data_IF_066892361718
#
_entry.id   IF_066892361718
#
_cell.length_a   1.000
_cell.length_b   1.000
_cell.length_c   1.000
_cell.angle_alpha   90.00
_cell.angle_beta   90.00
_cell.angle_gamma   90.00
#
_symmetry.space_group_name_H-M   'P 1'
#
loop_
_entity.id
_entity.type
_entity.pdbx_description
1 polymer ?
#
# COMPACT_ATOMS: atom_id res chain seq x y z
N UNK A 1 34.08 1.79 47.10
CA UNK A 1 34.54 3.02 47.18
C UNK A 1 34.53 4.18 47.95
N UNK A 2 33.44 4.55 48.84
CA UNK A 2 33.01 5.99 49.35
C UNK A 2 33.62 5.91 50.85
N UNK A 3 33.59 4.33 51.78
CA UNK A 3 34.02 4.05 52.89
C UNK A 3 35.99 4.41 52.87
N UNK A 4 36.37 4.27 51.51
CA UNK A 4 38.04 4.15 51.31
C UNK A 4 38.07 5.22 51.13
N UNK A 5 37.22 6.30 50.41
CA UNK A 5 37.40 7.87 50.39
C UNK A 5 37.27 8.56 51.68
N UNK A 6 36.38 7.93 52.77
CA UNK A 6 36.58 8.47 53.74
C UNK A 6 37.54 8.28 55.07
N UNK A 7 38.13 6.68 54.81
CA UNK A 7 39.29 6.90 55.19
C UNK A 7 40.29 7.25 55.03
N UNK A 8 41.16 7.60 53.74
CA UNK A 8 42.07 8.12 53.02
C UNK A 8 41.88 9.57 53.78
N UNK A 9 40.71 10.47 53.65
CA UNK A 9 40.91 11.91 54.07
C UNK A 9 41.10 11.77 55.48
N UNK A 10 40.53 10.58 56.55
CA UNK A 10 41.15 10.84 57.80
C UNK A 10 42.34 10.80 57.83
N UNK A 11 42.46 9.46 57.36
CA UNK A 11 44.05 9.28 57.31
C UNK A 11 45.47 10.36 56.87
N UNK A 12 44.96 11.37 56.10
CA UNK A 12 45.28 12.11 55.24
C UNK A 12 45.59 13.73 56.11
N UNK A 13 44.23 13.52 57.09
CA UNK A 13 44.06 14.96 58.08
C UNK A 13 44.73 14.28 59.60
N UNK A 14 45.16 13.08 59.37
CA UNK A 14 46.15 12.54 60.94
C UNK A 14 47.16 12.92 60.40
N UNK A 15 48.01 12.51 58.90
CA UNK A 15 49.24 12.74 58.48
C UNK A 15 49.91 14.57 59.31
N UNK A 16 49.06 15.44 59.06
CA UNK A 16 49.17 17.17 58.89
C UNK A 16 49.55 16.96 60.55
N UNK A 17 48.90 16.49 61.22
CA UNK A 17 48.65 16.55 62.69
C UNK A 17 49.60 15.94 63.70
N UNK A 18 49.81 14.97 63.25
CA UNK A 18 50.67 13.57 63.48
C UNK A 18 51.87 13.61 63.82
N UNK A 19 52.94 14.18 64.46
CA UNK A 19 54.57 14.48 63.82
C UNK A 19 54.83 12.60 64.13
N UNK A 20 54.17 11.53 64.76
CA UNK A 20 54.36 10.38 64.92
C UNK A 20 53.41 9.28 63.79
N UNK A 21 53.09 9.69 62.91
CA UNK A 21 52.34 9.47 61.74
C UNK A 21 53.05 7.93 60.99
N UNK A 22 52.52 6.71 60.78
CA UNK A 22 52.89 5.67 59.80
C UNK A 22 52.63 6.02 58.44
N UNK A 23 53.60 6.57 57.81
CA UNK A 23 53.05 6.54 56.25
C UNK A 23 52.44 5.22 55.66
N UNK A 24 52.72 3.81 56.25
CA UNK A 24 52.48 2.64 55.97
C UNK A 24 50.84 2.13 55.65
N UNK A 25 50.10 3.36 56.99
CA UNK A 25 48.97 3.20 57.16
C UNK A 25 48.11 3.75 55.43
N UNK A 26 48.85 4.41 55.09
CA UNK A 26 48.12 5.19 53.80
C UNK A 26 48.62 3.68 52.71
N UNK A 27 49.74 3.49 52.51
CA UNK A 27 50.19 2.63 51.52
C UNK A 27 49.37 1.15 51.56
N UNK A 28 48.68 0.84 52.58
CA UNK A 28 47.41 -0.16 53.15
C UNK A 28 46.63 0.19 52.39
N UNK A 29 46.29 1.43 52.78
CA UNK A 29 45.11 1.93 52.25
C UNK A 29 44.68 1.97 50.86
N UNK A 30 45.94 2.53 49.89
CA UNK A 30 45.96 2.54 48.54
C UNK A 30 45.68 1.29 48.26
N UNK A 31 46.56 -0.30 48.81
CA UNK A 31 46.14 -1.70 48.48
C UNK A 31 44.50 -1.82 48.39
N UNK A 32 43.81 -1.81 49.21
CA UNK A 32 42.11 -1.64 49.25
C UNK A 32 41.69 -0.73 48.22
N UNK A 33 42.10 0.46 47.51
CA UNK A 33 41.57 1.38 46.70
C UNK A 33 41.96 0.68 45.48
N UNK A 34 42.76 0.08 45.10
CA UNK A 34 43.17 -0.66 43.75
C UNK A 34 42.61 -1.85 43.82
N UNK A 35 42.63 -2.74 44.81
CA UNK A 35 41.36 -3.85 44.81
C UNK A 35 40.21 -3.64 44.25
N UNK A 36 39.57 -2.32 45.28
CA UNK A 36 38.02 -1.71 45.07
C UNK A 36 37.85 -1.45 43.82
N UNK A 37 38.97 -1.17 42.94
CA UNK A 37 38.69 -0.30 41.88
C UNK A 37 38.88 -0.98 40.57
N UNK A 38 39.77 -2.51 41.04
CA UNK A 38 39.79 -3.59 40.05
C UNK A 38 38.28 -4.05 39.68
N UNK A 39 38.09 -4.70 40.67
CA UNK A 39 36.48 -5.29 41.19
C UNK A 39 35.10 -4.16 40.39
N UNK A 40 35.39 -2.96 40.68
CA UNK A 40 34.00 -2.24 40.02
C UNK A 40 34.57 -2.48 38.69
N UNK A 41 35.42 -1.85 38.58
CA UNK A 41 35.43 -2.14 36.72
C UNK A 41 35.83 -3.56 36.29
N UNK A 42 35.88 -4.94 36.51
CA UNK A 42 35.17 -5.86 36.41
C UNK A 42 33.93 -6.14 36.40
N UNK A 43 33.46 -5.25 37.37
CA UNK A 43 31.60 -5.33 37.65
C UNK A 43 30.90 -4.78 36.35
N UNK A 44 31.60 -3.61 36.15
CA UNK A 44 31.00 -2.90 34.93
C UNK A 44 30.90 -3.28 33.91
N UNK A 45 31.98 -3.77 33.47
CA UNK A 45 32.84 -4.66 32.23
C UNK A 45 31.39 -5.92 32.06
N UNK A 46 31.55 -6.62 32.77
CA UNK A 46 30.76 -7.63 33.14
C UNK A 46 29.05 -7.32 32.72
N UNK A 47 28.75 -6.30 33.27
CA UNK A 47 27.75 -5.94 33.07
C UNK A 47 27.06 -5.36 31.82
N UNK A 48 27.86 -4.69 30.98
CA UNK A 48 27.80 -3.93 29.46
C UNK A 48 27.97 -5.00 28.95
N UNK A 49 28.94 -6.43 28.98
CA UNK A 49 28.69 -7.08 28.19
C UNK A 49 27.36 -8.08 28.49
N UNK A 50 26.94 -8.33 29.01
CA UNK A 50 25.15 -8.82 29.15
C UNK A 50 24.33 -7.48 28.54
N UNK A 51 24.43 -6.60 29.13
CA UNK A 51 23.86 -5.42 28.25
C UNK A 51 24.03 -5.50 27.11
N UNK A 52 25.04 -5.48 26.61
CA UNK A 52 25.05 -5.47 24.84
C UNK A 52 24.74 -6.88 24.17
N UNK A 53 24.87 -7.96 24.94
CA UNK A 53 24.21 -9.49 24.62
C UNK A 53 22.26 -9.52 24.72
N UNK A 54 22.13 -9.04 25.61
CA UNK A 54 20.52 -8.64 25.89
C UNK A 54 20.65 -7.65 24.67
N UNK A 55 21.02 -6.58 24.03
CA UNK A 55 20.06 -5.60 23.32
C UNK A 55 20.72 -6.43 22.10
N UNK A 56 21.83 -7.19 21.68
CA UNK A 56 21.74 -8.01 20.26
C UNK A 56 20.93 -9.12 20.48
N UNK A 57 20.34 -9.59 21.57
CA UNK A 57 19.69 -10.84 21.57
C UNK A 57 18.07 -9.74 20.91
N UNK A 58 17.02 -8.91 21.47
CA UNK A 58 16.47 -8.22 21.88
C UNK A 58 16.23 -7.39 19.79
N UNK A 59 17.33 -6.99 19.45
CA UNK A 59 17.51 -6.66 17.95
C UNK A 59 17.09 -7.80 17.09
N UNK A 60 18.02 -8.71 17.09
CA UNK A 60 17.78 -10.23 16.41
C UNK A 60 16.00 -10.58 16.00
N UNK A 61 16.06 -10.59 17.62
CA UNK A 61 14.19 -10.91 17.53
C UNK A 61 12.93 -9.88 17.08
N UNK A 62 13.19 -8.38 17.18
CA UNK A 62 12.94 -8.05 16.33
C UNK A 62 13.11 -7.31 14.99
N UNK A 63 14.22 -7.76 14.12
CA UNK A 63 14.36 -8.36 13.14
C UNK A 63 13.79 -9.28 12.38
N UNK A 64 13.77 -10.77 13.35
CA UNK A 64 13.09 -11.91 12.51
C UNK A 64 11.43 -12.05 12.74
N UNK A 65 11.47 -11.12 13.50
CA UNK A 65 9.70 -10.63 14.16
C UNK A 65 9.25 -9.19 12.51
N UNK A 66 10.06 -8.47 12.19
CA UNK A 66 9.98 -7.92 10.98
C UNK A 66 10.24 -8.21 9.52
N UNK A 67 10.71 -9.38 9.31
CA UNK A 67 10.86 -10.40 8.42
C UNK A 67 9.60 -11.22 8.03
N UNK A 68 9.00 -11.91 9.17
CA UNK A 68 7.99 -12.65 8.92
C UNK A 68 6.64 -11.72 8.74
N UNK A 69 7.04 -10.46 9.44
CA UNK A 69 5.51 -9.56 8.70
C UNK A 69 5.54 -9.02 7.61
N UNK A 70 7.01 -9.11 7.06
CA UNK A 70 6.92 -8.16 5.87
C UNK A 70 7.07 -9.25 4.66
N UNK A 71 6.92 -10.45 5.27
CA UNK A 71 7.03 -11.85 3.87
C UNK A 71 5.13 -11.88 3.86
N UNK A 72 5.05 -12.15 5.18
CA UNK A 72 3.16 -12.63 5.11
C UNK A 72 2.72 -11.15 3.99
N UNK A 73 2.87 -9.93 4.58
CA UNK A 73 2.33 -8.61 3.35
C UNK A 73 2.89 -8.84 2.11
N UNK A 74 3.86 -9.57 1.99
CA UNK A 74 4.69 -9.68 0.35
C UNK A 74 3.36 -10.83 -0.80
N UNK A 75 3.38 -11.54 0.92
CA UNK A 75 2.53 -12.88 -0.16
C UNK A 75 0.90 -12.24 -0.46
N UNK A 76 0.71 -11.58 0.94
CA UNK A 76 -1.40 -11.12 0.92
C UNK A 76 -0.95 -9.79 -0.37
N UNK A 77 -0.11 -9.23 -0.72
CA UNK A 77 -0.49 -8.66 -1.87
C UNK A 77 0.08 -9.44 -3.15
N UNK A 78 0.78 -10.24 -3.76
CA UNK A 78 1.11 -11.26 -4.65
C UNK A 78 -0.62 -11.24 -4.76
N UNK A 79 -0.93 -12.34 -3.92
CA UNK A 79 -2.13 -12.92 -3.91
C UNK A 79 -3.36 -11.93 -4.20
N UNK A 80 -3.38 -10.77 -3.83
CA UNK A 80 -3.93 -9.39 -4.02
C UNK A 80 -3.97 -8.91 -5.63
N UNK A 81 -2.69 -9.00 -5.84
CA UNK A 81 -2.54 -8.79 -7.46
C UNK A 81 -3.32 -9.47 -8.36
N UNK A 82 -2.89 -10.77 -8.40
CA UNK A 82 -3.17 -12.35 -9.34
C UNK A 82 -4.73 -12.06 -9.13
N UNK A 83 -5.52 -12.17 -7.71
CA UNK A 83 -6.88 -11.74 -7.77
C UNK A 83 -7.26 -10.82 -8.55
N UNK A 84 -6.84 -9.20 -8.50
CA UNK A 84 -7.25 -8.04 -8.90
C UNK A 84 -7.10 -8.81 -10.51
N UNK A 85 -5.77 -9.04 -11.22
CA UNK A 85 -5.83 -8.92 -12.67
C UNK A 85 -6.86 -9.94 -13.21
N UNK A 86 -7.21 -11.37 -12.36
CA UNK A 86 -8.58 -11.99 -13.15
C UNK A 86 -9.27 -11.68 -12.93
N UNK A 87 -9.85 -10.96 -12.02
CA UNK A 87 -11.53 -9.99 -12.12
C UNK A 87 -11.14 -8.91 -13.36
N UNK A 88 -10.17 -8.27 -13.29
CA UNK A 88 -10.09 -7.32 -14.47
C UNK A 88 -10.15 -7.59 -15.52
N UNK A 89 -9.29 -9.01 -16.43
CA UNK A 89 -9.52 -9.59 -17.25
C UNK A 89 -11.17 -10.21 -17.37
N UNK A 90 -11.93 -10.77 -16.50
CA UNK A 90 -13.16 -11.16 -16.02
C UNK A 90 -13.83 -10.00 -16.62
N UNK A 91 -13.85 -8.89 -16.12
CA UNK A 91 -14.79 -7.42 -16.52
C UNK A 91 -14.57 -7.34 -17.53
N UNK A 92 -13.38 -6.98 -18.31
CA UNK A 92 -13.40 -6.44 -19.63
C UNK A 92 -13.71 -7.46 -20.46
N UNK A 93 -13.55 -8.66 -20.38
CA UNK A 93 -14.22 -9.79 -21.16
C UNK A 93 -15.76 -9.54 -21.10
N UNK A 94 -16.31 -9.34 -20.19
CA UNK A 94 -17.75 -8.72 -19.93
C UNK A 94 -17.90 -7.57 -20.39
N UNK A 95 -17.36 -6.88 -20.38
CA UNK A 95 -17.87 -5.58 -22.10
C UNK A 95 -17.44 -5.87 -22.82
N UNK A 96 -16.24 -6.48 -23.63
CA UNK A 96 -16.15 -6.78 -24.58
C UNK A 96 -17.51 -7.62 -25.24
N UNK A 97 -17.90 -8.70 -24.71
CA UNK A 97 -19.24 -9.59 -24.94
C UNK A 97 -20.37 -7.99 -25.17
N UNK A 98 -20.61 -7.57 -23.97
CA UNK A 98 -22.21 -6.76 -23.88
C UNK A 98 -21.92 -5.79 -24.90
N UNK A 99 -20.39 -5.07 -25.45
CA UNK A 99 -20.56 -4.28 -26.59
C UNK A 99 -20.24 -4.67 -27.93
N UNK A 100 -20.42 -5.87 -28.54
CA UNK A 100 -20.39 -7.00 -29.49
C UNK A 100 -21.60 -7.01 -29.53
N UNK A 101 -22.38 -7.28 -28.67
CA UNK A 101 -24.09 -7.93 -28.53
C UNK A 101 -24.45 -6.32 -28.98
N UNK A 102 -24.68 -4.90 -28.28
CA UNK A 102 -25.01 -4.33 -28.51
C UNK A 102 -24.91 -3.79 -29.94
N UNK A 103 -23.24 -3.77 -30.57
CA UNK A 103 -22.76 -3.51 -32.04
C UNK A 103 -23.56 -4.43 -32.83
N UNK A 104 -24.11 -5.43 -32.75
CA UNK A 104 -25.25 -6.59 -33.49
C UNK A 104 -26.50 -6.48 -33.60
N UNK A 105 -26.81 -5.99 -32.05
CA UNK A 105 -28.00 -5.51 -32.22
C UNK A 105 -28.43 -4.02 -32.61
N UNK A 106 -27.55 -3.05 -33.09
CA UNK A 106 -27.45 -1.82 -33.43
C UNK A 106 -27.74 -1.92 -34.80
N UNK A 107 -26.64 -2.46 -35.72
CA UNK A 107 -26.77 -3.05 -37.19
C UNK A 107 -28.11 -3.88 -37.38
N UNK A 108 -28.35 -4.65 -36.88
CA UNK A 108 -29.90 -5.54 -36.64
C UNK A 108 -31.05 -4.35 -37.28
N UNK A 109 -30.83 -3.25 -36.15
CA UNK A 109 -32.08 -2.25 -35.54
C UNK A 109 -31.83 -1.38 -37.17
N UNK A 110 -30.85 -0.95 -37.59
CA UNK A 110 -30.19 0.06 -38.92
C UNK A 110 -31.09 -0.78 -39.74
N UNK A 111 -30.68 -1.78 -40.09
CA UNK A 111 -31.26 -2.83 -41.69
C UNK A 111 -32.72 -2.72 -41.00
N UNK A 112 -32.96 -2.69 -40.07
CA UNK A 112 -34.75 -2.70 -39.83
C UNK A 112 -35.28 -1.45 -40.49
N UNK A 113 -34.61 -0.68 -39.92
CA UNK A 113 -35.38 0.47 -40.02
C UNK A 113 -34.67 1.13 -41.68
N UNK A 114 -33.91 0.72 -42.21
CA UNK A 114 -33.81 1.13 -43.50
C UNK A 114 -34.60 0.40 -44.68
N UNK A 115 -35.03 -1.00 -44.18
CA UNK A 115 -35.89 -1.61 -45.20
C UNK A 115 -37.21 -1.14 -44.65
N UNK A 116 -37.45 -0.67 -43.62
CA UNK A 116 -38.75 -0.06 -43.19
C UNK A 116 -39.48 1.56 -43.90
N UNK A 117 -37.86 2.24 -43.87
CA UNK A 117 -38.09 3.69 -44.80
C UNK A 117 -38.25 3.33 -46.14
N UNK A 118 -37.69 2.66 -46.96
CA UNK A 118 -37.61 1.97 -48.34
C UNK A 118 -38.79 1.85 -48.24
N UNK A 119 -39.70 0.91 -47.53
CA UNK A 119 -40.97 1.01 -47.81
C UNK A 119 -42.12 1.63 -47.34
N UNK A 120 -41.71 2.81 -47.08
CA UNK A 120 -42.76 4.04 -46.24
C UNK A 120 -42.50 4.95 -48.11
N UNK A 121 -40.96 5.19 -48.34
CA UNK A 121 -41.08 5.60 -49.77
C UNK A 121 -41.41 5.08 -50.57
N UNK A 122 -41.30 4.15 -50.84
CA UNK A 122 -42.38 3.40 -51.79
C UNK A 122 -43.89 3.26 -51.99
N UNK A 123 -44.54 3.59 -50.79
CA UNK A 123 -45.60 3.43 -50.76
C UNK A 123 -46.10 5.48 -50.69
N UNK A 124 -45.00 6.17 -50.55
CA UNK A 124 -45.45 7.37 -51.00
C UNK A 124 -45.41 7.86 -52.34
N UNK A 125 -44.63 7.20 -52.46
CA UNK A 125 -44.02 7.73 -54.49
C UNK A 125 -45.06 6.85 -55.17
N UNK A 126 -45.68 5.35 -55.08
CA UNK A 126 -47.01 5.13 -55.49
C UNK A 126 -48.27 5.32 -55.33
N UNK A 127 -48.59 6.50 -54.10
CA UNK A 127 -49.85 7.29 -53.45
C UNK A 127 -49.37 8.27 -54.54
N UNK A 128 -48.26 9.44 -54.60
CA UNK A 128 -48.33 10.56 -55.15
C UNK A 128 -48.21 9.87 -56.56
N UNK A 129 -47.98 8.78 -57.59
CA UNK A 129 -47.96 8.29 -58.65
C UNK A 129 -49.52 8.19 -59.32
N UNK A 130 -50.14 7.36 -58.18
CA UNK A 130 -51.94 7.58 -58.14
C UNK A 130 -52.78 8.79 -58.02
N UNK A 131 -52.09 9.48 -57.26
CA UNK A 131 -52.69 10.85 -57.15
C UNK A 131 -52.51 11.82 -58.71
N UNK A 132 -51.32 11.56 -59.15
CA UNK A 132 -50.95 11.99 -60.50
C UNK A 132 -51.43 11.52 -61.55
N UNK A 133 -51.85 10.41 -61.80
CA UNK A 133 -52.75 9.60 -62.44
C UNK A 133 -54.42 10.11 -62.30
N UNK A 134 -54.46 9.85 -60.87
CA UNK A 134 -55.98 10.70 -61.15
C UNK A 134 -56.32 12.17 -61.21
N UNK A 135 -55.30 13.22 -61.25
CA UNK A 135 -55.39 14.22 -61.83
C UNK A 135 -55.24 14.56 -63.00
N UNK A 136 -54.24 13.92 -63.74
CA UNK A 136 -54.15 13.86 -64.96
C UNK A 136 -55.57 12.96 -65.87
N UNK A 137 -56.11 12.28 -64.93
CA UNK A 137 -56.87 11.38 -65.75
C UNK A 137 -58.62 12.69 -65.54
N UNK A 138 -58.34 13.36 -64.47
CA UNK A 138 -59.37 14.80 -64.14
C UNK A 138 -59.46 15.66 -65.34
N UNK A 139 -58.12 16.04 -65.94
CA UNK A 139 -57.72 16.99 -66.59
C UNK A 139 -58.02 16.61 -67.89
N UNK A 140 -57.86 14.88 -68.21
CA UNK A 140 -58.45 14.45 -69.89
C UNK A 140 -59.40 14.21 -69.89
N UNK A 141 -60.28 13.62 -68.71
CA UNK A 141 -61.92 13.38 -68.73
C UNK A 141 -62.61 14.56 -68.94
N UNK A 142 -62.40 15.90 -68.77
CA UNK A 142 -63.56 17.27 -69.54
C UNK A 142 -63.90 16.50 -70.66
N UNK A 143 -65.07 16.15 -70.84
CA UNK A 143 -65.81 15.91 -71.76
C UNK A 143 -67.31 16.49 -71.08
N UNK A 144 -66.97 18.12 -70.93
CA UNK A 144 -68.21 19.24 -71.38
C UNK A 144 -69.46 18.89 -71.66
N UNK A 145 -70.59 18.46 -70.86
CA UNK A 145 -72.14 18.23 -70.92
C UNK A 145 -72.71 19.43 -71.50
N UNK A 146 -72.93 19.78 -72.85
CA UNK A 146 -74.39 21.10 -72.48
C UNK A 146 -75.22 20.75 -72.65
N UNK A 147 -75.81 22.01 -71.79
CA UNK A 147 -77.03 21.76 -70.84
C UNK A 147 -78.30 21.17 -71.02
#
# INVERSE_FOLDING_TARGET
MEALISQFTFLSDQALHDKNFDPSTIEDLMKLFEIEAYKSWAAIELQHQNEVQDAEIAMQQAEDYLDSVMEDAMDEFRRFEEEFDRMAEAELQQLLDKSEKARKMGSLMEKAASVASKRYMEAAMNSATASMRSAWKAISSNKVHPS
#
